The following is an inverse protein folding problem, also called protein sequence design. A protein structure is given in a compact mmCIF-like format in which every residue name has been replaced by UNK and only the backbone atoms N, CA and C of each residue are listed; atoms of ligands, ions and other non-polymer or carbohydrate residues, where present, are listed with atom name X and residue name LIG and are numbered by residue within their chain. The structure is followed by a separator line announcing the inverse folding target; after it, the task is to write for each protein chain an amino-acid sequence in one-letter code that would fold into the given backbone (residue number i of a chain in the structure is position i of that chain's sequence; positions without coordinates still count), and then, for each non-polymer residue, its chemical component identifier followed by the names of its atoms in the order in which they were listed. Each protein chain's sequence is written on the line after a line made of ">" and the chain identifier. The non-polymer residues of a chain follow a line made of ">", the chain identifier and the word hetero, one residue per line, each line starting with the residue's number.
data_IF_425594541217
#
_entry.id   IF_425594541217
#
_cell.length_a   1.000
_cell.length_b   1.000
_cell.length_c   1.000
_cell.angle_alpha   90.00
_cell.angle_beta   90.00
_cell.angle_gamma   90.00
#
_symmetry.space_group_name_H-M   'P 1'
#
loop_
_entity.id
_entity.type
_entity.pdbx_description
1 polymer ?
#
# COMPACT_ATOMS: atom_id res chain seq x y z
N UNK A 1 25.67 3.27 -1.41
CA UNK A 1 24.19 2.28 -1.66
C UNK A 1 22.91 2.98 -1.27
N UNK A 2 22.28 3.36 -2.47
CA UNK A 2 21.26 4.14 -2.22
C UNK A 2 19.97 3.57 -1.81
N UNK A 3 19.28 3.24 -1.05
CA UNK A 3 17.73 2.83 -0.64
C UNK A 3 16.64 3.32 -1.59
N UNK A 4 16.55 1.62 -1.76
CA UNK A 4 15.53 1.86 -3.32
C UNK A 4 13.81 1.78 -2.74
N UNK A 5 13.36 3.14 -2.61
CA UNK A 5 11.60 2.94 -2.14
C UNK A 5 10.77 2.41 -2.85
N UNK A 6 10.03 1.39 -2.21
CA UNK A 6 8.93 1.02 -2.89
C UNK A 6 7.83 2.08 -2.69
N UNK A 7 6.78 2.60 -3.65
CA UNK A 7 5.84 3.16 -3.58
C UNK A 7 4.29 2.49 -3.50
N UNK A 8 3.68 2.84 -2.53
CA UNK A 8 2.71 2.47 -1.90
C UNK A 8 1.54 3.14 -3.01
N UNK A 9 0.61 2.71 -3.21
CA UNK A 9 -0.69 3.77 -3.37
C UNK A 9 -2.00 2.86 -3.38
N UNK A 10 -2.29 4.02 -2.44
CA UNK A 10 -3.86 3.51 -1.23
C UNK A 10 -5.11 4.41 -1.73
N UNK A 11 -5.94 3.61 -2.91
CA UNK A 11 -7.24 4.78 -3.28
C UNK A 11 -7.95 4.53 -2.62
N UNK A 12 -8.45 4.58 -1.68
CA UNK A 12 -9.14 4.91 -0.67
C UNK A 12 -8.64 5.01 0.51
N UNK A 13 -9.50 5.66 1.57
CA UNK A 13 -9.20 5.58 3.42
C UNK A 13 -10.06 4.80 4.27
N UNK A 14 -10.92 4.44 3.42
CA UNK A 14 -11.92 3.71 4.23
C UNK A 14 -10.90 2.00 4.23
N UNK A 15 -10.97 1.01 5.54
CA UNK A 15 -10.45 -0.27 5.54
C UNK A 15 -10.89 -1.24 5.32
N UNK A 16 -12.34 -1.24 4.84
CA UNK A 16 -13.13 -2.19 3.86
C UNK A 16 -13.07 -2.04 1.95
N UNK A 17 -12.35 -1.03 1.83
CA UNK A 17 -11.93 -0.55 0.47
C UNK A 17 -10.61 -0.50 0.03
N UNK A 18 -9.79 -1.27 0.92
CA UNK A 18 -8.52 -0.67 0.80
C UNK A 18 -7.42 -1.97 0.48
N UNK A 19 -7.67 -1.65 -1.05
CA UNK A 19 -6.71 -2.15 -2.02
C UNK A 19 -5.25 -1.44 -2.17
N UNK A 20 -4.60 -2.06 -1.86
CA UNK A 20 -2.77 -1.84 -2.39
C UNK A 20 -2.17 -2.17 -3.60
N UNK A 21 -1.84 -0.88 -4.54
CA UNK A 21 -0.87 -1.04 -5.70
C UNK A 21 0.52 -1.19 -5.31
N UNK A 22 1.40 -1.85 -5.38
CA UNK A 22 2.99 -1.50 -5.17
C UNK A 22 3.06 -1.69 -6.67
N UNK A 23 4.11 -0.82 -6.83
CA UNK A 23 5.15 -0.09 -8.30
C UNK A 23 6.18 -0.44 -7.57
N UNK A 24 7.01 -0.61 -8.79
CA UNK A 24 8.87 -0.55 -9.19
C UNK A 24 9.25 0.57 -8.92
N UNK A 25 10.41 1.11 -8.25
CA UNK A 25 10.25 2.47 -8.14
C UNK A 25 11.05 2.97 -8.97
N UNK A 26 11.51 2.07 -9.99
CA UNK A 26 12.91 2.52 -11.60
C UNK A 26 11.57 2.55 -12.46
N UNK A 27 10.74 1.78 -12.56
CA UNK A 27 9.97 1.56 -13.62
C UNK A 27 8.17 2.14 -13.52
N UNK A 28 7.83 2.62 -12.61
CA UNK A 28 6.48 3.26 -12.35
C UNK A 28 4.67 2.25 -12.99
N UNK A 29 5.88 0.64 -12.92
CA UNK A 29 4.51 -0.36 -13.34
C UNK A 29 4.25 -0.61 -12.18
N UNK A 30 2.74 -1.11 -12.34
CA UNK A 30 2.46 -2.10 -11.19
C UNK A 30 2.65 -3.56 -10.98
N UNK A 31 3.39 -3.91 -9.81
CA UNK A 31 3.99 -5.18 -9.70
C UNK A 31 2.84 -5.81 -9.19
N UNK A 32 2.20 -5.31 -8.06
CA UNK A 32 1.46 -6.21 -7.52
C UNK A 32 0.33 -5.91 -6.94
N UNK A 33 -1.25 -6.34 -6.79
CA UNK A 33 -2.02 -5.59 -5.60
C UNK A 33 -2.09 -6.48 -4.62
N UNK A 34 -2.11 -5.75 -3.41
CA UNK A 34 -2.23 -6.08 -2.16
C UNK A 34 -3.47 -6.14 -1.14
N UNK A 35 -4.18 -7.28 -0.77
CA UNK A 35 -5.29 -6.80 -0.17
C UNK A 35 -5.07 -6.53 1.17
N UNK A 36 -5.59 -5.18 1.71
CA UNK A 36 -5.15 -4.74 3.34
C UNK A 36 -6.22 -5.76 4.48
N UNK A 37 -5.61 -6.57 5.20
CA UNK A 37 -5.81 -6.54 6.67
C UNK A 37 -6.21 -6.60 7.48
N UNK A 38 -6.64 -6.03 8.26
CA UNK A 38 -6.48 -5.19 9.63
C UNK A 38 -6.38 -6.38 10.99
N UNK A 39 -5.67 -6.09 11.08
CA UNK A 39 -4.66 -6.95 12.92
C UNK A 39 -5.04 -5.80 13.69
N UNK A 40 -6.06 -6.12 14.97
CA UNK A 40 -6.38 -5.55 15.88
C UNK A 40 -7.32 -4.69 15.62
N UNK A 41 -7.64 -3.77 17.11
CA UNK A 41 -8.63 -2.71 17.04
C UNK A 41 -8.25 -1.63 16.63
N UNK A 42 -8.05 -1.11 15.83
CA UNK A 42 -7.92 1.04 15.07
C UNK A 42 -8.61 1.70 16.66
N UNK A 43 -7.46 2.14 17.25
CA UNK A 43 -8.02 3.51 18.36
C UNK A 43 -7.71 4.79 17.52
N UNK A 44 -8.55 5.54 17.40
CA UNK A 44 -8.61 7.19 17.45
C UNK A 44 -8.31 7.40 18.48
N UNK A 45 -6.78 8.90 18.62
CA UNK A 45 -7.20 9.06 19.76
C UNK A 45 -7.41 10.94 19.69
#
# INVERSE_FOLDING_TARGET
>A
MGEVGWVLKFPSTSPKDLRVTVYDPLGGVPVAELEVVKEGKLRHG
#
